data_IF_006482285365
#
_entry.id   IF_006482285365
#
_cell.length_a   1.000
_cell.length_b   1.000
_cell.length_c   1.000
_cell.angle_alpha   90.00
_cell.angle_beta   90.00
_cell.angle_gamma   90.00
#
_symmetry.space_group_name_H-M   'P 1'
#
loop_
_entity.id
_entity.type
_entity.pdbx_description
1 polymer ?
#
# COMPACT_ATOMS: atom_id res chain seq x y z
N UNK A 1 10.87 12.94 32.73
CA UNK A 1 10.59 13.92 33.81
C UNK A 1 10.95 15.37 33.27
N UNK A 2 12.32 15.32 32.60
CA UNK A 2 12.46 17.01 31.96
C UNK A 2 11.84 17.36 30.90
N UNK A 3 12.14 16.42 29.80
CA UNK A 3 11.54 16.15 28.14
C UNK A 3 9.91 16.98 28.36
N UNK A 4 8.81 16.70 29.38
CA UNK A 4 7.90 17.09 29.59
C UNK A 4 7.27 18.24 29.25
N UNK A 5 8.37 18.71 30.89
CA UNK A 5 8.68 20.46 31.07
C UNK A 5 8.64 21.37 30.27
N UNK A 6 9.80 20.99 28.94
CA UNK A 6 10.32 21.57 27.93
C UNK A 6 9.56 21.80 27.05
N UNK A 7 8.59 20.81 26.68
CA UNK A 7 7.69 20.73 26.04
C UNK A 7 6.73 21.58 26.22
N UNK A 8 6.24 22.09 27.16
CA UNK A 8 5.07 22.76 28.42
C UNK A 8 5.04 24.13 27.97
N UNK A 9 6.68 24.59 28.06
CA UNK A 9 6.93 25.93 28.04
C UNK A 9 7.02 26.14 26.46
N UNK A 10 7.02 25.77 25.26
CA UNK A 10 6.73 26.35 24.29
C UNK A 10 5.61 26.42 23.37
N UNK A 11 4.76 27.48 24.08
CA UNK A 11 3.67 27.49 23.56
C UNK A 11 3.10 27.79 21.65
N UNK A 12 2.36 26.56 21.70
CA UNK A 12 1.36 26.88 19.91
C UNK A 12 2.11 26.77 18.92
N UNK A 13 3.54 26.55 18.63
CA UNK A 13 4.02 26.39 17.42
C UNK A 13 3.70 24.61 16.73
N UNK A 14 3.64 24.79 15.79
CA UNK A 14 3.66 23.29 14.48
C UNK A 14 5.20 22.41 15.20
N UNK A 15 5.96 23.11 15.83
CA UNK A 15 6.99 22.49 16.01
C UNK A 15 7.07 22.13 17.29
N UNK A 16 6.15 22.35 18.11
CA UNK A 16 5.71 21.57 19.47
C UNK A 16 5.01 20.52 19.09
N UNK A 17 4.25 20.27 18.38
CA UNK A 17 3.02 19.58 18.06
C UNK A 17 3.98 18.17 17.32
N UNK A 18 4.59 19.05 16.12
CA UNK A 18 5.96 17.94 15.95
C UNK A 18 6.64 17.06 16.66
N UNK A 19 7.06 17.49 17.09
CA UNK A 19 8.31 16.85 18.38
C UNK A 19 7.08 16.24 19.32
N UNK A 20 5.81 16.96 19.81
CA UNK A 20 4.98 16.16 20.86
C UNK A 20 4.50 14.44 20.03
N UNK A 21 4.10 14.90 18.65
CA UNK A 21 3.94 13.60 17.60
C UNK A 21 5.04 12.75 18.21
N UNK A 22 5.88 13.20 17.57
CA UNK A 22 6.77 11.90 17.51
C UNK A 22 7.59 11.35 18.48
N UNK A 23 7.41 11.70 20.16
CA UNK A 23 7.81 11.87 20.94
C UNK A 23 6.88 10.72 21.46
N UNK A 24 5.46 10.88 21.13
CA UNK A 24 4.76 10.29 21.81
C UNK A 24 5.05 8.58 20.89
N UNK A 25 4.62 8.64 19.61
CA UNK A 25 5.33 8.02 18.94
C UNK A 25 6.12 6.89 18.88
N UNK A 26 7.61 7.23 19.35
CA UNK A 26 8.82 6.84 19.71
C UNK A 26 8.05 5.72 21.01
N UNK A 27 7.46 6.51 22.18
CA UNK A 27 7.40 5.90 23.57
C UNK A 27 5.90 5.80 23.49
N UNK A 28 5.74 5.18 22.59
CA UNK A 28 3.76 4.38 22.56
C UNK A 28 3.89 3.27 22.99
N UNK A 29 4.75 2.29 23.06
CA UNK A 29 5.23 0.81 23.78
C UNK A 29 5.99 0.65 24.74
N UNK A 30 6.40 2.07 25.49
CA UNK A 30 7.56 1.47 26.80
C UNK A 30 6.92 0.90 28.11
N UNK A 31 5.01 1.38 28.03
CA UNK A 31 5.22 0.58 29.05
C UNK A 31 4.23 -1.51 29.27
N UNK A 32 4.63 -1.53 27.50
CA UNK A 32 4.42 -2.93 27.24
C UNK A 32 5.42 -3.72 27.27
N UNK A 33 5.29 -5.19 28.27
CA UNK A 33 6.30 -5.90 27.89
C UNK A 33 6.03 -6.42 26.93
N UNK A 34 6.53 -6.07 25.78
CA UNK A 34 6.38 -6.56 24.16
C UNK A 34 7.06 -8.11 24.36
N UNK A 35 8.20 -8.46 24.83
CA UNK A 35 8.91 -9.27 24.94
C UNK A 35 8.10 -10.90 25.86
N UNK A 36 7.40 -9.89 26.71
CA UNK A 36 6.30 -11.38 27.74
C UNK A 36 5.90 -12.43 26.92
N UNK A 37 5.71 -13.37 26.73
CA UNK A 37 5.52 -14.60 26.42
C UNK A 37 3.61 -14.56 26.28
N UNK A 38 3.09 -14.29 27.22
CA UNK A 38 1.44 -14.11 27.65
C UNK A 38 1.10 -13.05 26.99
N UNK A 39 1.68 -12.05 26.15
CA UNK A 39 1.07 -10.72 25.41
C UNK A 39 0.24 -10.83 24.77
N UNK A 40 0.46 -12.23 23.51
CA UNK A 40 -0.65 -12.14 22.38
C UNK A 40 -1.95 -12.54 23.05
N UNK A 41 -1.81 -13.62 24.25
CA UNK A 41 -3.12 -13.84 24.64
C UNK A 41 -3.83 -12.47 25.62
N UNK A 42 -2.94 -11.34 25.65
CA UNK A 42 -4.09 -10.30 26.13
C UNK A 42 -5.20 -9.27 25.02
N UNK A 43 -5.89 -9.51 25.69
CA UNK A 43 -7.18 -8.74 24.76
C UNK A 43 -6.73 -7.18 24.52
N UNK A 44 -5.31 -6.75 25.13
CA UNK A 44 -5.69 -4.95 24.85
C UNK A 44 -4.15 -4.70 23.66
N UNK A 45 -3.47 -5.97 23.56
CA UNK A 45 -2.52 -5.47 22.50
C UNK A 45 -2.65 -5.68 20.90
N UNK A 46 -3.56 -6.30 20.71
CA UNK A 46 -3.81 -6.59 18.89
C UNK A 46 -5.06 -5.19 18.83
N UNK A 47 -5.71 -4.30 19.89
CA UNK A 47 -6.22 -2.61 19.83
C UNK A 47 -5.29 -2.07 19.73
N UNK A 48 -3.87 -1.82 20.17
CA UNK A 48 -2.93 -0.95 20.37
C UNK A 48 -2.14 -1.10 19.22
N UNK A 49 -1.61 -2.19 19.04
CA UNK A 49 -0.94 -2.32 17.50
C UNK A 49 -1.48 -1.97 16.72
N UNK A 50 -2.85 -2.22 16.82
CA UNK A 50 -3.83 -1.92 15.52
C UNK A 50 -4.00 -0.15 15.24
N UNK A 51 -4.46 0.43 16.45
CA UNK A 51 -4.31 2.05 16.71
C UNK A 51 -2.72 2.86 16.30
N UNK A 52 -1.99 2.06 16.76
CA UNK A 52 -0.66 3.12 16.32
C UNK A 52 -0.68 3.04 14.99
N UNK A 53 -0.66 1.53 14.02
CA UNK A 53 -0.94 1.46 13.13
C UNK A 53 -1.12 2.37 11.93
N UNK A 54 -2.60 2.64 12.79
CA UNK A 54 -3.83 2.99 11.52
C UNK A 54 -3.97 4.13 12.10
N UNK A 55 -3.63 4.67 12.89
CA UNK A 55 -4.05 5.59 14.01
C UNK A 55 -3.10 6.81 14.19
N UNK A 56 -2.21 6.54 15.01
CA UNK A 56 -1.03 7.20 15.58
C UNK A 56 -0.31 7.21 13.96
N UNK A 57 -0.09 6.47 13.27
CA UNK A 57 1.62 6.96 12.45
C UNK A 57 0.88 7.15 11.06
N UNK A 58 1.86 8.08 9.98
CA UNK A 58 1.33 8.88 9.13
C UNK A 58 0.89 7.52 7.62
N UNK A 59 -0.11 7.64 7.26
CA UNK A 59 -0.62 6.24 6.36
C UNK A 59 -0.17 6.41 5.25
N UNK A 60 1.07 7.31 5.01
CA UNK A 60 2.02 7.41 3.66
C UNK A 60 2.69 6.28 3.43
N UNK A 61 2.83 5.45 2.84
CA UNK A 61 3.95 3.97 2.23
C UNK A 61 4.66 4.03 2.98
N UNK A 62 5.70 4.78 2.86
CA UNK A 62 6.77 5.05 3.40
C UNK A 62 6.95 5.18 4.97
N UNK A 63 6.26 5.78 4.95
CA UNK A 63 5.92 6.41 6.81
C UNK A 63 5.29 4.68 7.04
N UNK A 64 4.22 4.17 6.72
CA UNK A 64 3.64 2.57 7.20
C UNK A 64 4.89 1.92 7.55
N UNK A 65 5.78 1.13 6.36
CA UNK A 65 6.95 0.44 6.25
C UNK A 65 7.47 0.87 7.03
N UNK A 66 7.83 2.15 7.63
CA UNK A 66 8.95 2.26 9.22
C UNK A 66 7.92 1.99 9.96
N UNK A 67 6.83 2.05 10.03
CA UNK A 67 5.60 1.75 11.17
C UNK A 67 5.65 0.27 11.53
N UNK A 68 5.58 -0.66 10.35
CA UNK A 68 5.11 -1.70 10.81
C UNK A 68 6.71 -2.37 11.16
N UNK A 69 7.70 -2.45 10.37
CA UNK A 69 9.60 -2.68 10.74
C UNK A 69 9.41 -2.31 12.53
N UNK A 70 8.96 -1.16 12.88
CA UNK A 70 8.81 -0.73 14.09
C UNK A 70 8.72 -1.69 14.88
N UNK A 71 7.20 -1.54 14.62
CA UNK A 71 6.04 -2.62 15.48
C UNK A 71 7.25 -4.34 15.67
N UNK A 72 7.21 -4.72 14.72
CA UNK A 72 8.05 -6.17 14.38
C UNK A 72 9.15 -6.43 14.67
N UNK A 73 10.11 -5.36 14.88
CA UNK A 73 11.51 -5.21 16.01
C UNK A 73 11.21 -4.67 17.10
N UNK A 74 9.90 -4.18 17.63
CA UNK A 74 9.57 -4.42 18.97
C UNK A 74 9.16 -6.02 19.39
N UNK A 75 8.54 -6.42 18.35
CA UNK A 75 8.08 -8.39 19.19
C UNK A 75 9.20 -9.27 18.78
N UNK A 76 10.15 -9.02 18.17
CA UNK A 76 11.31 -9.77 17.43
C UNK A 76 11.50 -10.80 18.89
N UNK A 77 12.22 -10.13 20.16
CA UNK A 77 12.17 -11.30 21.65
C UNK A 77 10.97 -11.92 22.18
N UNK A 78 9.64 -11.69 21.36
CA UNK A 78 8.88 -12.51 21.58
C UNK A 78 8.19 -13.49 20.39
N UNK A 79 8.88 -14.33 20.26
CA UNK A 79 8.54 -15.40 18.66
C UNK A 79 7.13 -15.40 18.31
N UNK A 80 6.22 -15.62 19.28
CA UNK A 80 4.85 -16.20 18.85
C UNK A 80 4.11 -15.13 18.80
N UNK A 81 4.44 -13.78 19.04
CA UNK A 81 3.54 -12.89 18.39
C UNK A 81 4.58 -12.09 17.52
N UNK A 82 5.68 -12.25 17.39
CA UNK A 82 6.26 -11.94 16.15
C UNK A 82 5.55 -12.49 14.79
N UNK A 83 5.85 -14.13 14.85
CA UNK A 83 4.56 -14.97 13.79
C UNK A 83 3.86 -14.66 13.70
N UNK A 84 2.46 -13.97 14.64
CA UNK A 84 1.52 -13.55 14.57
C UNK A 84 0.99 -12.11 13.62
N UNK A 85 2.04 -11.10 14.20
CA UNK A 85 1.77 -9.88 13.84
C UNK A 85 2.15 -9.69 12.39
N UNK A 86 3.54 -10.38 12.26
CA UNK A 86 3.99 -10.60 10.75
C UNK A 86 3.18 -10.99 9.57
N UNK A 87 2.60 -12.45 10.52
CA UNK A 87 1.29 -12.95 9.61
C UNK A 87 0.08 -12.43 9.03
N UNK A 88 -0.23 -11.59 10.25
CA UNK A 88 -1.43 -10.69 10.37
C UNK A 88 -1.29 -9.24 9.70
N UNK A 89 -0.14 -8.79 9.63
CA UNK A 89 0.25 -7.60 9.18
C UNK A 89 0.80 -7.80 7.46
N UNK A 90 1.01 -8.93 7.29
CA UNK A 90 1.10 -9.03 5.49
C UNK A 90 -0.47 -9.80 5.00
N UNK A 91 -1.45 -10.54 5.87
CA UNK A 91 -2.55 -10.58 5.46
C UNK A 91 -3.30 -9.57 4.84
N UNK A 92 -3.51 -8.25 6.17
CA UNK A 92 -3.87 -6.92 5.81
C UNK A 92 -3.30 -6.82 4.92
N UNK A 93 -2.37 -6.38 4.65
CA UNK A 93 -1.62 -5.45 3.17
C UNK A 93 -2.21 -5.92 2.43
N UNK A 94 -1.93 -7.51 2.25
CA UNK A 94 -2.32 -8.49 0.59
C UNK A 94 -4.10 -8.15 0.40
N UNK A 95 -4.89 -7.69 1.68
CA UNK A 95 -6.42 -7.89 1.21
C UNK A 95 -6.61 -5.84 0.83
N UNK A 96 -5.74 -5.21 1.26
CA UNK A 96 -5.66 -3.92 1.32
C UNK A 96 -6.00 -3.28 -0.09
N UNK A 97 -6.96 -2.35 -0.04
CA UNK A 97 -7.59 -1.68 -1.72
C UNK A 97 -7.20 -0.04 -1.72
N UNK A 98 -6.57 0.54 -0.33
CA UNK A 98 -5.82 1.47 -0.50
C UNK A 98 -4.89 1.95 -1.13
N UNK A 99 -4.63 2.79 -2.45
CA UNK A 99 -3.90 2.98 -3.42
C UNK A 99 -2.35 3.55 -2.43
N UNK A 100 -1.47 2.62 -3.10
CA UNK A 100 0.11 3.03 -2.58
C UNK A 100 0.21 1.40 -1.42
N UNK A 101 -0.61 1.60 -0.87
CA UNK A 101 -0.33 0.62 0.44
C UNK A 101 0.11 -0.90 -0.13
N UNK A 102 -0.28 -1.22 -1.03
CA UNK A 102 0.67 -2.60 -1.96
C UNK A 102 1.87 -2.21 -1.42
N UNK A 103 2.63 -1.27 -1.15
CA UNK A 103 4.44 -1.01 -1.10
C UNK A 103 4.55 -1.95 0.25
N UNK A 104 3.64 -1.86 1.36
CA UNK A 104 3.99 -2.37 2.57
C UNK A 104 4.03 -4.17 2.42
N UNK A 105 2.87 -4.58 1.37
CA UNK A 105 3.06 -6.27 1.18
C UNK A 105 4.24 -6.23 1.24
N UNK A 106 4.72 -5.65 -0.35
CA UNK A 106 5.92 -5.86 -1.13
C UNK A 106 6.94 -5.97 -0.34
N UNK A 107 7.28 -4.76 0.41
CA UNK A 107 8.30 -4.85 1.09
C UNK A 107 8.27 -5.55 2.95
N UNK A 108 7.03 -6.23 2.94
CA UNK A 108 7.64 -7.55 4.00
C UNK A 108 7.67 -8.74 3.55
N UNK A 109 6.53 -8.75 2.28
CA UNK A 109 7.49 -10.34 1.51
C UNK A 109 9.04 -10.19 1.16
N UNK A 110 9.46 -8.75 0.90
CA UNK A 110 11.53 -9.12 0.69
C UNK A 110 12.09 -9.09 1.75
N UNK A 111 11.66 -8.08 3.04
CA UNK A 111 12.32 -8.00 3.99
C UNK A 111 12.71 -8.96 4.99
N UNK A 112 11.36 -9.85 4.90
CA UNK A 112 10.39 -10.94 6.20
C UNK A 112 10.45 -12.50 5.27
N UNK A 113 10.15 -12.31 4.82
CA UNK A 113 9.79 -13.81 4.41
C UNK A 113 11.08 -14.22 3.63
N UNK A 114 11.23 -13.66 2.25
CA UNK A 114 12.13 -13.79 1.35
C UNK A 114 13.56 -13.66 2.02
N UNK A 115 13.93 -12.82 3.02
CA UNK A 115 15.47 -13.23 4.12
C UNK A 115 15.30 -13.95 4.73
N UNK A 116 14.11 -15.21 5.24
CA UNK A 116 14.41 -16.00 5.53
C UNK A 116 14.01 -15.74 7.41
N UNK A 117 13.17 -14.78 7.66
CA UNK A 117 12.73 -14.13 9.06
C UNK A 117 11.62 -14.91 9.00
N UNK A 118 10.70 -15.52 8.65
CA UNK A 118 9.54 -16.44 8.59
C UNK A 118 9.86 -17.75 8.61
N UNK A 119 10.70 -17.80 8.96
CA UNK A 119 11.26 -19.59 9.01
C UNK A 119 9.97 -21.05 9.07
N UNK A 120 8.98 -20.74 9.50
CA UNK A 120 7.61 -21.70 9.85
C UNK A 120 7.03 -21.30 8.29
N UNK A 121 7.42 -20.81 7.21
CA UNK A 121 6.37 -20.91 5.80
C UNK A 121 7.25 -22.02 5.12
N UNK A 122 6.04 -22.41 4.53
CA UNK A 122 6.72 -23.55 3.24
C UNK A 122 7.18 -23.15 1.96
N UNK A 123 7.78 -23.39 1.29
CA UNK A 123 8.41 -22.96 -0.51
C UNK A 123 7.20 -22.32 -0.96
N UNK A 124 6.45 -23.46 -1.27
CA UNK A 124 5.05 -23.33 -2.20
C UNK A 124 4.59 -22.27 -1.78
N UNK A 125 4.08 -21.71 -0.61
CA UNK A 125 3.48 -20.52 0.35
C UNK A 125 4.46 -19.57 -0.16
N UNK A 126 5.66 -19.14 0.19
CA UNK A 126 6.95 -18.52 -0.37
C UNK A 126 6.90 -17.89 -1.52
N UNK A 127 6.75 -18.81 -2.49
CA UNK A 127 6.86 -18.89 -3.89
C UNK A 127 5.78 -17.93 -4.31
N UNK A 128 4.29 -18.22 -3.50
CA UNK A 128 2.96 -17.65 -4.18
C UNK A 128 3.34 -16.10 -3.25
N UNK A 129 3.38 -15.53 -2.15
CA UNK A 129 3.74 -14.66 -1.74
C UNK A 129 5.17 -13.52 -2.79
N UNK A 130 5.61 -14.17 -2.96
CA UNK A 130 7.06 -13.77 -4.03
C UNK A 130 6.36 -13.51 -5.48
N UNK A 131 5.29 -13.93 -5.81
CA UNK A 131 5.09 -14.05 -7.11
C UNK A 131 4.12 -13.00 -7.07
N UNK A 132 3.22 -12.93 -6.26
CA UNK A 132 2.69 -11.91 -6.03
C UNK A 132 3.36 -10.66 -5.65
N UNK A 133 4.40 -10.14 -5.18
CA UNK A 133 4.78 -9.34 -5.11
C UNK A 133 5.52 -8.93 -5.79
N UNK A 134 6.31 -9.93 -7.00
CA UNK A 134 6.64 -9.04 -8.45
C UNK A 134 5.98 -9.07 -9.34
N UNK A 135 4.55 -8.78 -9.40
CA UNK A 135 4.27 -8.37 -9.83
C UNK A 135 3.44 -6.87 -9.35
N UNK A 136 2.97 -6.95 -8.30
CA UNK A 136 2.89 -5.57 -7.58
C UNK A 136 4.21 -4.50 -7.77
N UNK A 137 5.71 -5.04 -7.88
CA UNK A 137 6.61 -4.27 -7.91
C UNK A 137 6.74 -3.28 -8.36
N UNK A 138 6.63 -3.30 -9.95
CA UNK A 138 6.57 -2.85 -11.31
C UNK A 138 5.49 -1.59 -11.09
N UNK A 139 4.30 -1.70 -10.56
CA UNK A 139 3.23 -0.73 -10.67
C UNK A 139 3.10 0.00 -9.39
N UNK A 140 3.92 -0.17 -8.33
CA UNK A 140 4.53 0.74 -7.17
C UNK A 140 3.93 2.11 -7.44
N UNK A 141 3.62 3.12 -6.87
CA UNK A 141 3.73 4.62 -6.99
C UNK A 141 5.19 5.16 -7.25
N UNK A 142 5.18 5.79 -7.62
CA UNK A 142 6.87 6.83 -8.25
C UNK A 142 7.34 5.29 -9.33
N UNK A 143 7.27 4.17 -9.78
CA UNK A 143 7.69 3.70 -10.62
C UNK A 143 7.03 3.47 -12.09
N UNK A 144 8.44 3.47 -12.84
CA UNK A 144 7.83 3.84 -14.15
C UNK A 144 6.76 2.32 -14.70
N UNK A 145 5.98 2.62 -15.18
CA UNK A 145 4.75 1.91 -15.44
C UNK A 145 5.70 0.45 -16.73
N UNK A 146 5.47 -0.22 -16.51
CA UNK A 146 5.27 -1.16 -17.62
C UNK A 146 4.96 -1.29 -19.13
N UNK A 147 5.31 -1.19 -20.28
CA UNK A 147 4.96 -0.93 -21.40
C UNK A 147 3.96 -1.75 -21.38
N UNK A 148 2.34 -1.31 -21.89
CA UNK A 148 1.59 -1.67 -23.00
C UNK A 148 1.01 -1.57 -23.54
N UNK A 149 1.26 -2.46 -24.75
CA UNK A 149 0.73 -2.91 -26.35
C UNK A 149 -0.84 -3.49 -26.36
N UNK A 150 -1.69 -2.21 -26.73
CA UNK A 150 -3.23 -2.51 -27.21
C UNK A 150 -3.40 -1.95 -28.61
N UNK A 151 -4.33 -2.35 -28.97
CA UNK A 151 -4.87 -2.63 -30.49
C UNK A 151 -6.19 -1.29 -30.66
N UNK A 152 -6.22 -0.67 -31.67
CA UNK A 152 -7.77 0.00 -31.96
C UNK A 152 -8.08 -0.90 -32.55
N UNK A 153 -9.86 -0.58 -33.13
CA UNK A 153 -10.63 -1.40 -33.97
C UNK A 153 -9.73 -2.09 -34.88
N UNK A 154 -9.29 -1.38 -35.59
CA UNK A 154 -8.55 -1.40 -36.99
C UNK A 154 -7.99 -2.11 -36.97
N UNK A 155 -7.10 -1.93 -35.79
CA UNK A 155 -5.53 -3.70 -35.43
C UNK A 155 -4.81 -2.42 -35.63
N UNK A 156 -4.88 -1.48 -35.19
CA UNK A 156 -3.58 -0.44 -35.39
C UNK A 156 -3.15 -0.62 -34.35
N UNK A 157 -1.71 -1.02 -33.55
CA UNK A 157 -0.97 -1.22 -32.37
C UNK A 157 -1.04 0.34 -31.58
N UNK A 158 -1.10 0.40 -30.30
CA UNK A 158 -1.25 1.82 -29.83
C UNK A 158 -0.07 1.42 -28.21
N UNK A 159 1.25 1.81 -28.03
CA UNK A 159 1.71 1.27 -27.08
C UNK A 159 1.77 2.62 -26.06
N UNK A 160 1.79 2.34 -24.80
CA UNK A 160 1.76 3.22 -23.80
C UNK A 160 2.67 3.75 -23.45
N UNK A 161 4.30 3.61 -23.62
CA UNK A 161 5.30 4.20 -23.92
C UNK A 161 5.48 5.27 -25.06
N UNK A 162 4.84 5.16 -26.01
CA UNK A 162 5.06 5.86 -27.29
C UNK A 162 3.59 7.51 -26.76
N UNK A 163 3.01 7.29 -26.09
CA UNK A 163 2.01 8.58 -25.88
C UNK A 163 2.44 9.89 -25.48
N UNK A 164 2.92 10.45 -26.03
CA UNK A 164 3.71 11.78 -25.14
C UNK A 164 2.54 12.88 -25.01
N UNK A 165 2.24 13.44 -23.97
CA UNK A 165 1.30 13.99 -22.59
C UNK A 165 2.34 13.97 -21.29
N UNK A 166 1.88 15.25 -20.66
CA UNK A 166 2.36 15.48 -19.32
C UNK A 166 1.73 14.56 -18.61
N UNK A 167 0.49 14.09 -18.94
CA UNK A 167 -0.13 13.09 -17.68
C UNK A 167 -0.99 12.24 -19.08
N UNK A 168 -0.99 11.05 -18.36
CA UNK A 168 -1.37 10.12 -19.13
C UNK A 168 -2.64 9.20 -18.28
N UNK A 169 -3.67 9.27 -18.60
CA UNK A 169 -4.34 8.68 -17.58
C UNK A 169 -4.63 6.94 -18.36
N UNK A 170 -4.45 5.72 -17.08
CA UNK A 170 -4.81 4.59 -18.05
C UNK A 170 -5.89 4.20 -17.90
N UNK A 171 -7.30 3.40 -18.27
CA UNK A 171 -8.04 3.16 -17.66
C UNK A 171 -8.84 1.87 -18.32
N UNK A 172 -8.59 0.81 -17.44
CA UNK A 172 -9.01 -0.83 -17.80
C UNK A 172 -10.51 -0.75 -17.45
N UNK A 173 -11.50 -1.62 -18.65
CA UNK A 173 -12.53 -1.54 -18.61
C UNK A 173 -13.47 -2.37 -19.08
N UNK A 174 -14.59 -3.11 -18.85
CA UNK A 174 -15.37 -3.88 -20.18
C UNK A 174 -16.89 -3.78 -19.65
N UNK A 175 -17.31 -3.58 -20.95
CA UNK A 175 -18.68 -3.71 -21.71
C UNK A 175 -19.60 -4.29 -21.06
N UNK A 176 -19.04 -5.15 -20.14
CA UNK A 176 -20.18 -5.69 -18.66
C UNK A 176 -20.16 -5.08 -17.98
N UNK A 177 -19.16 -5.02 -17.18
CA UNK A 177 -18.92 -4.12 -15.94
C UNK A 177 -19.94 -3.00 -15.64
N UNK A 178 -20.85 -3.18 -14.99
CA UNK A 178 -22.00 -2.18 -14.25
C UNK A 178 -21.03 -1.08 -13.65
N UNK A 179 -20.02 -1.06 -12.56
CA UNK A 179 -19.20 0.07 -12.61
C UNK A 179 -19.04 0.50 -13.59
N UNK A 180 -18.26 -0.09 -14.20
CA UNK A 180 -17.35 0.81 -15.71
C UNK A 180 -18.59 1.65 -16.47
N UNK A 181 -20.35 0.87 -16.66
CA UNK A 181 -20.95 1.69 -17.14
C UNK A 181 -20.94 3.13 -16.25
N UNK A 182 -21.27 2.99 -14.89
CA UNK A 182 -22.18 3.93 -14.22
C UNK A 182 -20.72 5.33 -14.34
N UNK A 183 -19.23 4.82 -13.95
CA UNK A 183 -18.09 5.95 -13.65
C UNK A 183 -18.01 6.54 -15.33
N UNK A 184 -18.17 5.77 -16.59
CA UNK A 184 -17.53 6.43 -17.65
C UNK A 184 -18.13 7.48 -18.21
N UNK A 185 -19.34 8.09 -17.73
CA UNK A 185 -19.95 9.58 -18.18
C UNK A 185 -18.77 10.27 -17.23
N UNK A 186 -18.73 10.29 -16.54
CA UNK A 186 -17.58 10.97 -14.90
C UNK A 186 -16.09 10.87 -15.59
N UNK A 187 -15.75 10.01 -16.75
CA UNK A 187 -14.66 9.47 -16.63
C UNK A 187 -14.46 10.54 -17.85
N UNK A 188 -15.13 10.46 -18.66
CA UNK A 188 -14.99 11.32 -20.56
C UNK A 188 -15.43 12.65 -19.67
N UNK A 189 -16.00 13.49 -19.28
CA UNK A 189 -16.07 14.88 -18.53
C UNK A 189 -15.07 15.24 -17.83
N UNK A 190 -14.20 14.13 -17.32
CA UNK A 190 -13.01 14.28 -16.43
C UNK A 190 -12.19 14.59 -17.57
N UNK A 191 -12.02 13.79 -18.83
CA UNK A 191 -11.28 14.04 -20.10
C UNK A 191 -11.81 15.35 -20.74
N UNK A 192 -12.96 15.60 -20.86
CA UNK A 192 -13.05 17.06 -21.65
C UNK A 192 -12.89 18.20 -20.89
N UNK A 193 -12.60 18.21 -19.75
CA UNK A 193 -12.85 19.11 -18.49
C UNK A 193 -10.44 19.51 -19.05
N UNK A 194 -9.87 18.48 -19.12
CA UNK A 194 -8.71 18.73 -18.70
C UNK A 194 -7.24 18.27 -20.57
N UNK A 195 -8.13 18.15 -21.24
CA UNK A 195 -7.50 17.45 -22.48
C UNK A 195 -6.52 18.80 -22.91
N UNK A 196 -7.14 20.07 -22.70
CA UNK A 196 -6.67 21.22 -22.70
C UNK A 196 -5.28 21.19 -22.29
N UNK A 197 -5.29 20.68 -20.78
CA UNK A 197 -4.02 20.97 -20.16
C UNK A 197 -3.25 19.50 -20.09
N UNK A 198 -3.08 19.17 -21.39
CA UNK A 198 -2.15 17.91 -21.33
C UNK A 198 -2.43 16.63 -21.14
N UNK A 199 -3.78 16.50 -20.74
CA UNK A 199 -3.95 15.05 -20.52
C UNK A 199 -4.37 14.17 -21.89
N UNK A 200 -3.56 13.10 -21.81
CA UNK A 200 -3.98 12.38 -22.55
C UNK A 200 -5.03 10.95 -22.09
N UNK A 201 -5.70 10.10 -22.47
CA UNK A 201 -6.36 9.05 -21.82
C UNK A 201 -6.08 7.71 -22.54
N UNK A 202 -6.08 6.46 -22.26
CA UNK A 202 -5.93 5.22 -23.03
C UNK A 202 -7.26 4.33 -22.24
N UNK A 203 -8.00 4.38 -22.55
CA UNK A 203 -8.77 3.45 -22.41
C UNK A 203 -8.51 1.96 -23.04
N UNK A 204 -8.24 0.64 -22.27
CA UNK A 204 -8.06 -0.78 -22.47
C UNK A 204 -9.43 -1.31 -22.47
N UNK A 205 -9.72 -2.09 -23.23
CA UNK A 205 -10.52 -3.02 -22.65
C UNK A 205 -10.30 -4.55 -22.44
N UNK A 206 -10.78 -5.20 -21.43
CA UNK A 206 -9.95 -6.05 -20.75
C UNK A 206 -11.00 -7.35 -20.94
N UNK A 207 -12.07 -7.54 -22.20
CA UNK A 207 -12.71 -8.25 -22.73
C UNK A 207 -11.99 -8.93 -24.31
N UNK A 208 -11.04 -10.10 -24.28
CA UNK A 208 -10.31 -10.76 -25.13
C UNK A 208 -11.27 -11.49 -25.89
N UNK A 209 -11.27 -12.06 -27.19
CA UNK A 209 -11.76 -12.36 -28.14
C UNK A 209 -13.13 -12.41 -28.80
N UNK A 210 -14.35 -13.00 -29.07
CA UNK A 210 -15.49 -12.79 -29.47
C UNK A 210 -16.37 -11.90 -28.85
N UNK A 211 -15.79 -11.23 -27.83
CA UNK A 211 -16.43 -10.05 -26.85
C UNK A 211 -15.77 -8.72 -27.26
N UNK A 212 -14.77 -8.82 -28.01
CA UNK A 212 -13.61 -7.68 -28.39
C UNK A 212 -14.64 -6.89 -29.01
N UNK A 213 -15.36 -7.28 -30.05
CA UNK A 213 -16.68 -6.04 -31.02
C UNK A 213 -17.42 -5.84 -29.88
N UNK A 214 -17.64 -5.40 -28.90
CA UNK A 214 -18.53 -5.18 -27.48
C UNK A 214 -18.35 -4.05 -26.84
N UNK A 215 -16.30 -3.83 -27.65
CA UNK A 215 -15.50 -3.00 -26.29
C UNK A 215 -15.69 -1.54 -26.89
N UNK A 216 -16.07 -1.41 -28.42
CA UNK A 216 -15.92 -0.19 -29.40
C UNK A 216 -17.43 0.28 -29.51
#
# INVERSE_FOLDING_TARGET
>A
SNDRAVLKREVNTDSVKYKTYYYYKKHYFDNIPMEHPALIRTPFIHPKIDYFVNKVSNQEPDSLIKTVDFVLQKLEPNPEAYRYYLADLLNKYAAMKLVGQDAIYVHLVDEYYKKGKASWINEENLQKMSDNADDLRPILIGKKIPDITTYQEDGTPVRLWDIQSPYTVVIFWAPDCGHCKKIMPDVVKFYDNNKSKGVKMLGICTKPGEKTPTCW
#
